data_IF_783324888510
#
_entry.id   IF_783324888510
#
_cell.length_a   1.000
_cell.length_b   1.000
_cell.length_c   1.000
_cell.angle_alpha   90.00
_cell.angle_beta   90.00
_cell.angle_gamma   90.00
#
_symmetry.space_group_name_H-M   'P 1'
#
loop_
_entity.id
_entity.type
_entity.pdbx_description
1 polymer ?
#
# COMPACT_ATOMS: atom_id res chain seq x y z
N UNK A 1 2.20 14.70 -7.62
CA UNK A 1 3.41 14.38 -7.07
C UNK A 1 3.98 12.99 -7.49
N UNK A 2 5.03 12.29 -7.44
CA UNK A 2 5.74 10.93 -7.40
C UNK A 2 5.44 9.82 -6.63
N UNK A 3 5.11 9.06 -6.99
CA UNK A 3 4.75 7.65 -6.25
C UNK A 3 5.95 7.08 -5.45
N UNK A 4 6.85 7.30 -5.99
CA UNK A 4 8.23 7.05 -4.95
C UNK A 4 9.31 8.21 -5.67
N UNK A 5 10.69 8.46 -4.30
CA UNK A 5 11.38 9.28 -5.31
C UNK A 5 12.77 8.18 -4.31
N UNK A 6 13.62 8.16 -4.52
CA UNK A 6 14.95 7.29 -4.43
C UNK A 6 15.93 8.57 -4.00
N UNK A 7 15.80 8.30 -2.52
CA UNK A 7 17.53 9.16 -2.31
C UNK A 7 18.13 8.26 -2.08
N UNK A 8 19.77 8.45 -2.47
CA UNK A 8 20.74 7.58 -2.39
C UNK A 8 20.44 5.96 -2.41
N UNK A 9 19.87 4.97 -1.37
CA UNK A 9 19.47 4.04 -0.80
C UNK A 9 18.29 3.74 -0.28
N UNK A 10 17.61 4.34 -0.10
CA UNK A 10 16.63 4.65 0.37
C UNK A 10 15.25 5.27 -0.23
N UNK A 11 14.41 4.35 -0.78
CA UNK A 11 13.19 4.72 -1.08
C UNK A 11 11.98 5.44 -0.51
N UNK A 12 11.65 6.62 -0.62
CA UNK A 12 10.53 7.15 -0.03
C UNK A 12 9.34 6.59 -0.76
N UNK A 13 8.25 5.91 -0.84
CA UNK A 13 6.78 5.64 -1.18
C UNK A 13 6.06 6.84 -1.04
N UNK A 14 5.17 7.10 -1.72
CA UNK A 14 4.00 7.99 -1.19
C UNK A 14 2.84 6.88 -0.60
N UNK A 15 2.38 7.92 0.11
CA UNK A 15 0.68 6.67 0.68
C UNK A 15 0.20 5.88 -0.58
N UNK A 16 -0.30 4.50 -0.34
CA UNK A 16 -0.89 4.25 -1.18
C UNK A 16 -2.47 3.64 -0.50
N UNK A 17 -3.44 3.91 -1.50
CA UNK A 17 -4.81 4.02 -1.10
C UNK A 17 -5.45 2.56 -1.51
N UNK A 18 -6.64 2.20 -1.52
CA UNK A 18 -7.37 0.79 -1.94
C UNK A 18 -7.83 1.51 -3.23
N UNK A 19 -7.20 2.15 -4.24
CA UNK A 19 -7.71 2.31 -5.69
C UNK A 19 -7.26 1.47 -6.71
N UNK A 20 -8.38 0.72 -7.69
CA UNK A 20 -7.88 0.12 -8.50
C UNK A 20 -7.51 1.24 -9.77
N UNK A 21 -6.04 0.85 -10.13
CA UNK A 21 -5.60 1.82 -11.50
C UNK A 21 -6.61 1.92 -12.91
N UNK A 22 -7.19 0.64 -12.90
CA UNK A 22 -7.80 0.53 -14.37
C UNK A 22 -9.12 1.69 -14.07
N UNK A 23 -9.75 1.70 -12.77
CA UNK A 23 -10.70 2.48 -12.63
C UNK A 23 -10.41 3.86 -12.03
N UNK A 24 -9.46 3.70 -11.35
CA UNK A 24 -9.22 5.18 -10.56
C UNK A 24 -10.91 5.23 -9.40
N UNK A 25 -11.14 4.05 -9.28
CA UNK A 25 -12.05 4.14 -8.17
C UNK A 25 -11.65 3.21 -6.93
N UNK A 26 -11.99 3.12 -5.81
CA UNK A 26 -11.90 2.02 -4.28
C UNK A 26 -12.29 1.01 -4.70
N UNK A 27 -11.93 0.12 -4.85
CA UNK A 27 -12.31 -1.12 -4.91
C UNK A 27 -13.01 -1.59 -3.58
N UNK A 28 -14.84 -2.22 -4.29
CA UNK A 28 -15.93 -2.34 -3.53
C UNK A 28 -15.35 -3.89 -2.38
N UNK A 29 -15.95 -4.21 -1.48
CA UNK A 29 -15.55 -5.07 -0.48
C UNK A 29 -15.14 -4.18 1.12
N UNK A 30 -14.92 -3.33 0.77
CA UNK A 30 -14.57 -1.73 2.03
C UNK A 30 -13.00 -2.38 2.74
N UNK A 31 -13.01 -1.81 4.23
CA UNK A 31 -11.60 -1.93 3.92
C UNK A 31 -10.64 -2.88 4.48
N UNK A 32 -11.25 -4.21 3.99
CA UNK A 32 -10.27 -5.62 4.23
C UNK A 32 -9.70 -5.18 2.64
N UNK A 33 -10.70 -5.06 1.59
CA UNK A 33 -10.47 -5.34 0.41
C UNK A 33 -9.76 -3.96 -0.23
N UNK A 34 -9.61 -2.54 0.06
CA UNK A 34 -9.13 -1.70 0.15
C UNK A 34 -7.32 -1.77 0.90
N UNK A 35 -7.12 -2.32 1.88
CA UNK A 35 -5.86 -2.24 2.48
C UNK A 35 -5.29 -3.63 1.08
N UNK A 36 -6.01 -4.84 0.74
CA UNK A 36 -5.08 -5.17 -0.24
C UNK A 36 -4.96 -4.39 -1.47
N UNK A 37 -5.52 -3.67 -1.54
CA UNK A 37 -5.40 -3.45 -3.21
C UNK A 37 -4.18 -1.99 -2.83
N UNK A 38 -4.45 -1.70 -1.85
CA UNK A 38 -2.75 -0.63 -1.07
C UNK A 38 -2.11 -1.34 -0.99
N UNK A 39 -1.92 -2.32 -0.49
CA UNK A 39 -1.09 -3.35 -0.39
C UNK A 39 -0.05 -3.57 -1.97
N UNK A 40 -1.43 -4.22 -2.74
CA UNK A 40 -0.75 -4.64 -4.27
C UNK A 40 -0.40 -3.37 -5.08
N UNK A 41 -0.60 -2.26 -4.96
CA UNK A 41 -0.39 -1.04 -5.65
C UNK A 41 0.71 -0.73 -4.94
N UNK A 42 1.79 -0.71 -3.67
CA UNK A 42 2.87 -0.81 -2.79
C UNK A 42 3.69 -1.64 -3.60
N UNK A 43 3.54 -2.99 -3.93
CA UNK A 43 3.98 -3.73 -4.30
C UNK A 43 4.26 -3.54 -6.12
N UNK A 44 3.38 -3.08 -7.01
CA UNK A 44 3.58 -2.48 -8.02
C UNK A 44 4.68 -1.74 -7.85
N UNK A 45 4.26 -0.67 -6.87
CA UNK A 45 5.86 0.66 -6.94
C UNK A 45 7.16 0.07 -6.95
N UNK A 46 7.32 -0.84 -5.91
CA UNK A 46 8.53 -1.48 -5.56
C UNK A 46 9.38 -2.45 -6.69
N UNK A 47 8.06 -2.78 -6.97
CA UNK A 47 8.64 -3.80 -8.32
C UNK A 47 8.61 -2.65 -9.52
N UNK A 48 8.24 -1.42 -9.61
CA UNK A 48 8.97 -0.42 -10.94
C UNK A 48 10.48 -0.01 -10.33
N UNK A 49 10.59 -0.20 -9.08
CA UNK A 49 12.38 0.17 -8.69
C UNK A 49 13.14 -1.07 -8.42
N UNK A 50 12.53 -2.33 -9.07
CA UNK A 50 13.43 -3.42 -8.78
C UNK A 50 13.94 -4.06 -7.62
N UNK A 51 12.30 -3.65 -6.19
CA UNK A 51 12.33 -4.44 -4.78
C UNK A 51 11.00 -4.95 -5.12
N UNK A 52 11.09 -5.68 -3.20
CA UNK A 52 10.09 -6.56 -3.47
C UNK A 52 9.70 -6.49 -1.96
N UNK A 53 8.75 -6.77 -1.11
CA UNK A 53 8.42 -6.32 0.44
C UNK A 53 9.45 -6.67 1.00
N UNK A 54 10.53 -7.45 0.93
CA UNK A 54 11.44 -7.82 1.43
C UNK A 54 12.72 -6.73 2.32
N UNK A 55 12.10 -5.75 0.76
CA UNK A 55 13.11 -4.44 1.28
C UNK A 55 12.45 -3.57 1.69
N UNK A 56 11.33 -3.71 2.23
CA UNK A 56 10.50 -2.57 3.40
C UNK A 56 11.12 -2.88 5.21
N UNK A 57 11.65 -1.37 5.49
CA UNK A 57 12.36 -1.19 6.77
C UNK A 57 11.41 -1.03 7.47
N UNK A 58 10.14 0.19 7.24
CA UNK A 58 8.96 0.59 8.11
C UNK A 58 7.83 0.98 7.27
N UNK A 59 6.89 0.79 7.81
CA UNK A 59 5.50 1.14 6.98
C UNK A 59 4.90 2.22 8.04
N UNK A 60 3.71 3.03 7.83
CA UNK A 60 2.77 3.41 8.36
C UNK A 60 1.73 3.28 7.87
N UNK A 61 0.77 2.71 8.52
CA UNK A 61 -1.03 2.50 8.09
C UNK A 61 -1.71 3.26 8.87
N UNK A 62 -2.38 3.96 8.02
CA UNK A 62 -3.82 5.16 8.16
C UNK A 62 -4.86 4.61 7.81
N UNK A 63 -5.75 4.68 9.16
CA UNK A 63 -6.87 3.79 8.97
C UNK A 63 -8.11 5.20 9.36
N UNK A 64 -9.30 5.31 8.24
CA UNK A 64 -10.05 5.75 8.57
C UNK A 64 -11.10 5.94 9.86
N UNK A 65 -11.57 4.02 10.41
CA UNK A 65 -12.03 3.76 11.77
C UNK A 65 -11.14 2.61 12.26
N UNK A 66 -10.90 3.43 13.71
CA UNK A 66 -10.26 1.64 14.02
C UNK A 66 -10.95 0.72 14.64
N UNK A 67 -12.10 0.73 14.07
CA UNK A 67 -12.69 -0.52 14.04
C UNK A 67 -12.28 -1.50 13.08
N UNK A 68 -11.48 -1.23 11.94
CA UNK A 68 -11.20 -1.85 10.97
C UNK A 68 -9.98 -2.37 11.19
N UNK A 69 -9.20 -1.95 12.32
CA UNK A 69 -7.66 -2.29 12.27
C UNK A 69 -7.46 -4.01 12.42
N UNK A 70 -8.64 -5.13 12.66
CA UNK A 70 -8.18 -6.35 12.54
C UNK A 70 -8.54 -7.10 11.37
N UNK A 71 -9.20 -6.35 10.69
CA UNK A 71 -9.79 -6.77 9.00
C UNK A 71 -8.27 -6.64 8.36
N UNK A 72 -7.42 -5.38 8.35
CA UNK A 72 -6.55 -4.69 8.05
C UNK A 72 -5.32 -5.45 8.07
N UNK A 73 -5.30 -5.35 9.55
CA UNK A 73 -4.20 -6.64 10.19
C UNK A 73 -3.49 -7.83 9.41
N UNK A 74 -4.81 -8.16 9.29
CA UNK A 74 -4.96 -9.93 8.94
C UNK A 74 -4.68 -9.77 6.93
N UNK A 75 -4.81 -8.68 6.60
CA UNK A 75 -4.53 -8.72 5.42
C UNK A 75 -2.94 -8.08 4.84
N UNK A 76 -2.60 -7.49 5.96
CA UNK A 76 -1.26 -6.88 6.39
C UNK A 76 -0.06 -7.94 6.71
N UNK A 77 -0.50 -8.63 7.06
CA UNK A 77 0.22 -10.06 7.83
C UNK A 77 0.72 -11.07 6.77
N UNK A 78 -0.12 -10.96 5.02
CA UNK A 78 -0.04 -12.06 4.13
C UNK A 78 1.36 -11.44 3.62
#
# INVERSE_FOLDING_TARGET
FSQAVLVDRTMYIAGQIGLEPSTGQLVSGGAKEEAKQALKNMGEVLKAAGCDYGNVVKTTVLMADMKDYNDINEVYKQ
#
